data_IF_796166956253
#
_entry.id   IF_796166956253
#
_cell.length_a   1.000
_cell.length_b   1.000
_cell.length_c   1.000
_cell.angle_alpha   90.00
_cell.angle_beta   90.00
_cell.angle_gamma   90.00
#
_symmetry.space_group_name_H-M   'P 1'
#
loop_
_entity.id
_entity.type
_entity.pdbx_description
1 polymer ?
#
# COMPACT_ATOMS: atom_id res chain seq x y z
N UNK A 1 14.67 -41.18 5.81
CA UNK A 1 13.38 -40.43 6.59
C UNK A 1 13.16 -39.22 6.17
N UNK A 2 11.01 -39.45 5.91
CA UNK A 2 10.84 -37.89 5.02
C UNK A 2 11.28 -36.61 5.84
N UNK A 3 11.71 -36.35 4.82
CA UNK A 3 10.68 -35.00 3.88
C UNK A 3 9.73 -34.14 5.31
N UNK A 4 9.99 -33.02 4.92
CA UNK A 4 9.11 -31.50 5.58
C UNK A 4 10.12 -30.78 5.66
N UNK A 5 9.93 -29.34 5.40
CA UNK A 5 9.36 -28.21 5.32
C UNK A 5 10.35 -27.38 4.29
N UNK A 6 10.63 -27.17 3.29
CA UNK A 6 9.56 -26.13 2.28
C UNK A 6 8.92 -24.51 3.46
N UNK A 7 9.95 -23.52 3.12
CA UNK A 7 9.01 -22.52 3.15
C UNK A 7 8.37 -21.67 4.50
N UNK A 8 8.81 -20.82 4.97
CA UNK A 8 8.04 -19.53 4.96
C UNK A 8 8.07 -18.49 5.99
N UNK A 9 9.15 -17.18 5.62
CA UNK A 9 9.15 -16.43 6.35
C UNK A 9 9.39 -15.16 5.54
N UNK A 10 8.83 -14.90 4.51
CA UNK A 10 8.16 -13.74 4.01
C UNK A 10 7.60 -13.17 4.91
N UNK A 11 8.56 -12.17 5.71
CA UNK A 11 8.13 -11.51 6.72
C UNK A 11 6.78 -10.50 6.42
N UNK A 12 5.65 -11.17 6.97
CA UNK A 12 4.11 -10.53 6.64
C UNK A 12 4.73 -9.25 7.27
N UNK A 13 5.41 -7.77 6.22
CA UNK A 13 5.44 -6.86 7.10
C UNK A 13 3.71 -5.98 6.93
N UNK A 14 3.72 -6.28 8.20
CA UNK A 14 2.26 -5.70 8.74
C UNK A 14 2.48 -4.30 8.55
N UNK A 15 2.38 -3.14 7.76
CA UNK A 15 2.70 -2.00 7.74
C UNK A 15 1.31 -1.24 8.10
N UNK A 16 1.19 -0.38 9.26
CA UNK A 16 0.08 0.28 9.95
C UNK A 16 0.35 1.55 8.29
N UNK A 17 -0.86 1.82 8.34
CA UNK A 17 -1.33 3.06 7.46
C UNK A 17 -0.92 4.19 8.44
N UNK A 18 -0.10 5.18 7.96
CA UNK A 18 0.09 6.22 8.94
C UNK A 18 -1.13 7.06 8.79
N UNK A 19 -2.00 7.80 7.72
CA UNK A 19 -3.15 7.90 7.75
C UNK A 19 -4.19 7.61 8.52
N UNK A 20 -4.91 6.51 8.25
CA UNK A 20 -5.74 6.24 9.26
C UNK A 20 -5.57 5.00 10.34
N UNK A 21 -4.14 4.82 10.37
CA UNK A 21 -3.43 4.02 11.71
C UNK A 21 -4.35 2.49 11.73
N UNK A 22 -4.55 1.92 10.45
CA UNK A 22 -5.52 0.92 10.32
C UNK A 22 -4.05 -0.32 9.89
N UNK A 23 -4.32 -1.74 10.82
CA UNK A 23 -3.30 -2.68 9.84
C UNK A 23 -3.62 -3.02 8.35
N UNK A 24 -2.84 -2.83 7.43
CA UNK A 24 -3.39 -3.51 6.12
C UNK A 24 -1.70 -4.67 5.88
N UNK A 25 -1.99 -5.54 5.28
CA UNK A 25 -0.99 -6.02 4.14
C UNK A 25 -0.52 -4.68 3.35
N UNK A 26 1.16 -4.66 3.76
CA UNK A 26 2.10 -4.15 2.41
C UNK A 26 3.02 -5.01 2.32
N UNK A 27 3.43 -5.80 1.28
CA UNK A 27 4.20 -6.51 1.37
C UNK A 27 5.43 -5.36 0.05
N UNK A 28 6.15 -5.08 1.19
CA UNK A 28 6.93 -3.58 0.71
C UNK A 28 8.28 -4.08 -0.70
N UNK A 29 7.79 -5.68 -1.06
CA UNK A 29 9.15 -5.78 -1.88
C UNK A 29 8.12 -6.23 -2.65
N UNK A 30 7.04 -6.59 -2.99
CA UNK A 30 6.18 -6.72 -4.60
C UNK A 30 5.12 -5.51 -4.19
N UNK A 31 5.03 -4.66 -4.53
CA UNK A 31 3.99 -3.51 -5.24
C UNK A 31 2.23 -4.16 -5.56
N UNK A 32 3.08 -5.06 -6.69
CA UNK A 32 2.25 -5.90 -7.36
C UNK A 32 1.11 -6.69 -6.49
N UNK A 33 1.41 -7.11 -5.47
CA UNK A 33 0.66 -7.82 -4.21
C UNK A 33 0.21 -7.29 -3.16
N UNK A 34 0.79 -5.82 -3.18
CA UNK A 34 -0.01 -5.44 -2.35
C UNK A 34 -1.47 -5.37 -2.54
N UNK A 35 -2.60 -4.45 -1.64
CA UNK A 35 -3.89 -4.80 -1.75
C UNK A 35 -3.83 -2.95 -1.88
N UNK A 36 -3.16 -2.32 -1.66
CA UNK A 36 -2.97 -1.08 -2.37
C UNK A 36 -2.94 -0.83 -3.96
N UNK A 37 -2.17 -2.00 -4.52
CA UNK A 37 -1.87 -2.35 -6.37
C UNK A 37 -3.53 -2.08 -6.86
N UNK A 38 -4.56 -2.64 -6.16
CA UNK A 38 -6.23 -2.59 -6.88
C UNK A 38 -6.14 -1.18 -7.35
N UNK A 39 -5.47 -0.18 -6.65
CA UNK A 39 -5.88 1.37 -6.58
C UNK A 39 -5.47 1.92 -7.67
N UNK A 40 -5.52 2.73 -8.43
CA UNK A 40 -5.31 3.25 -9.72
C UNK A 40 -4.37 4.31 -10.07
N UNK A 41 -3.46 5.22 -9.31
CA UNK A 41 -3.35 6.04 -9.18
C UNK A 41 -2.35 6.88 -10.74
N UNK A 42 -2.38 7.99 -10.21
CA UNK A 42 -1.85 8.65 -11.27
C UNK A 42 -0.58 8.60 -11.13
N UNK A 43 0.60 9.34 -12.00
CA UNK A 43 2.25 9.69 -12.17
C UNK A 43 1.89 10.72 -10.57
N UNK A 44 1.14 11.64 -11.17
CA UNK A 44 0.80 12.57 -10.10
C UNK A 44 0.52 12.16 -8.60
N UNK A 45 -0.30 11.46 -8.90
CA UNK A 45 -0.78 11.04 -7.38
C UNK A 45 -0.22 10.53 -6.75
N UNK A 46 0.69 9.71 -7.32
CA UNK A 46 2.06 8.72 -6.79
C UNK A 46 3.25 10.18 -6.09
N UNK A 47 3.34 10.73 -6.69
CA UNK A 47 4.53 11.61 -6.45
C UNK A 47 3.93 12.76 -5.03
N UNK A 48 2.91 13.19 -5.73
CA UNK A 48 2.42 13.39 -4.08
C UNK A 48 2.46 12.83 -2.91
N UNK A 49 1.80 11.82 -2.93
CA UNK A 49 1.98 10.67 -2.07
C UNK A 49 2.95 10.57 -1.12
N UNK A 50 4.20 10.28 -2.23
CA UNK A 50 5.36 9.96 -1.99
C UNK A 50 6.15 11.02 -1.37
N UNK A 51 5.93 12.32 -1.49
CA UNK A 51 6.68 13.58 -1.07
C UNK A 51 6.19 13.48 0.13
N UNK A 52 4.19 13.52 0.25
CA UNK A 52 3.52 13.75 1.50
C UNK A 52 3.72 12.68 2.92
N UNK A 53 4.08 11.19 2.21
CA UNK A 53 3.72 10.12 3.35
C UNK A 53 5.10 9.24 2.77
N UNK A 54 5.77 9.01 4.02
CA UNK A 54 6.89 8.25 4.34
C UNK A 54 6.60 7.30 4.44
N UNK A 55 6.04 6.25 3.44
CA UNK A 55 5.64 4.60 3.76
C UNK A 55 4.72 4.56 2.96
N UNK A 56 3.89 3.38 2.92
CA UNK A 56 3.14 2.85 2.64
C UNK A 56 1.20 3.25 2.84
N UNK A 57 0.61 3.55 2.56
CA UNK A 57 -0.61 3.75 2.47
C UNK A 57 -1.98 3.01 2.30
N UNK A 58 -2.86 2.14 2.96
CA UNK A 58 -3.78 1.30 2.75
C UNK A 58 -4.84 1.95 1.45
N UNK A 59 -5.26 0.69 0.59
CA UNK A 59 -6.15 1.15 -0.16
C UNK A 59 -7.22 2.10 -0.21
N UNK A 60 -7.92 1.93 1.15
CA UNK A 60 -9.28 3.08 1.30
C UNK A 60 -8.40 4.47 1.14
N UNK A 61 -7.26 4.70 1.82
CA UNK A 61 -6.69 5.97 2.07
C UNK A 61 -6.55 6.61 0.55
N UNK A 62 -6.06 5.60 -0.20
CA UNK A 62 -5.87 6.03 -1.29
C UNK A 62 -7.28 6.23 -2.29
N UNK A 63 -8.05 5.58 -2.01
CA UNK A 63 -9.48 6.15 -3.23
C UNK A 63 -9.76 7.22 -2.40
N UNK A 64 -9.89 7.66 -1.09
CA UNK A 64 -10.06 8.62 -0.84
C UNK A 64 -9.41 9.72 -1.32
N UNK A 65 -8.04 10.02 -1.43
CA UNK A 65 -6.98 11.04 -2.10
C UNK A 65 -7.53 10.63 -3.33
N UNK A 66 -7.66 9.60 -4.32
CA UNK A 66 -8.19 10.01 -5.72
C UNK A 66 -9.53 10.57 -5.38
N UNK A 67 -10.31 10.19 -4.86
CA UNK A 67 -11.70 11.01 -4.77
C UNK A 67 -11.72 12.66 -4.54
N UNK A 68 -10.52 12.95 -3.40
CA UNK A 68 -10.42 14.55 -2.86
C UNK A 68 -9.74 14.98 -4.03
N UNK A 69 -8.80 14.43 -5.11
CA UNK A 69 -8.15 14.84 -6.03
C UNK A 69 -8.84 15.22 -7.26
N UNK A 70 -9.72 14.35 -7.84
CA UNK A 70 -11.04 14.32 -9.12
C UNK A 70 -11.85 15.43 -8.58
N UNK A 71 -12.45 15.93 -7.52
CA UNK A 71 -12.78 17.17 -7.31
C UNK A 71 -12.29 18.55 -7.57
N UNK A 72 -11.14 18.53 -7.79
CA UNK A 72 -10.54 19.60 -9.00
C UNK A 72 -9.86 20.62 -7.93
N UNK A 73 -8.80 20.04 -6.79
CA UNK A 73 -8.07 21.12 -5.57
C UNK A 73 -6.78 21.11 -6.58
N UNK A 74 -6.37 21.64 -7.41
CA UNK A 74 -4.53 22.23 -7.46
C UNK A 74 -3.62 22.35 -6.47
#
# INVERSE_FOLDING_TARGET
MHERSDIESDEVVNSVCPRCKRDFFCNGGSVSRCHCSTVVLTVEQRDCISERWKGCLCSDCLQEFILLAANGLP
#
